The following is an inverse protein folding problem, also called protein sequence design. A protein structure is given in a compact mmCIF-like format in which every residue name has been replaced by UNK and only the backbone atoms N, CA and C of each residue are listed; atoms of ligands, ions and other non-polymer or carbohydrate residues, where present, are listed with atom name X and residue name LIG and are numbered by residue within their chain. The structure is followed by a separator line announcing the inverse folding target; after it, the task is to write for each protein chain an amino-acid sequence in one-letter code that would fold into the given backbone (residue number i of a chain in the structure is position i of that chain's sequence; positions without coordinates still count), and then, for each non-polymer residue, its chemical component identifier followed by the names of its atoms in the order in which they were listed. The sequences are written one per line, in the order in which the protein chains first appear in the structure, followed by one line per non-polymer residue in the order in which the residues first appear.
data_IF_561725143326
#
_entry.id   IF_561725143326
#
_cell.length_a   1.000
_cell.length_b   1.000
_cell.length_c   1.000
_cell.angle_alpha   90.00
_cell.angle_beta   90.00
_cell.angle_gamma   90.00
#
_symmetry.space_group_name_H-M   'P 1'
#
loop_
_entity.id
_entity.type
_entity.pdbx_description
1 polymer ?
#
# COMPACT_ATOMS: atom_id res chain seq x y z
N UNK A 1 3.67 -2.07 -24.06
CA UNK A 1 3.57 -2.89 -22.86
C UNK A 1 3.42 -4.21 -23.16
N UNK A 2 4.16 -5.72 -22.97
CA UNK A 2 4.62 -6.72 -23.37
C UNK A 2 3.66 -7.28 -21.60
N UNK A 3 2.87 -8.55 -22.16
CA UNK A 3 2.86 -9.76 -20.98
C UNK A 3 3.81 -10.02 -19.99
N UNK A 4 4.80 -9.93 -20.81
CA UNK A 4 5.79 -10.64 -19.42
C UNK A 4 5.82 -9.64 -18.47
N UNK A 5 5.98 -8.04 -19.30
CA UNK A 5 6.62 -6.90 -18.13
C UNK A 5 5.45 -6.41 -17.16
N UNK A 6 4.31 -7.03 -17.35
CA UNK A 6 3.14 -6.79 -16.66
C UNK A 6 3.04 -7.80 -15.70
N UNK A 7 3.81 -8.99 -15.92
CA UNK A 7 3.85 -10.38 -14.77
C UNK A 7 4.78 -9.77 -14.09
N UNK A 8 6.14 -9.39 -14.23
CA UNK A 8 7.13 -9.10 -13.73
C UNK A 8 6.62 -7.47 -12.65
N UNK A 9 6.08 -6.51 -12.56
CA UNK A 9 5.46 -5.60 -12.00
C UNK A 9 4.31 -6.24 -10.96
N UNK A 10 3.76 -7.16 -11.65
CA UNK A 10 2.55 -7.64 -10.80
C UNK A 10 3.25 -8.13 -9.71
N UNK A 11 4.54 -8.80 -9.94
CA UNK A 11 4.90 -9.77 -9.00
C UNK A 11 6.10 -9.06 -8.28
N UNK A 12 6.64 -7.48 -8.38
CA UNK A 12 7.23 -7.36 -7.51
C UNK A 12 6.48 -6.10 -6.69
N UNK A 13 5.05 -5.81 -7.56
CA UNK A 13 4.06 -5.54 -6.21
C UNK A 13 4.00 -6.52 -5.12
N UNK A 14 3.46 -7.84 -5.41
CA UNK A 14 3.22 -8.79 -4.34
C UNK A 14 4.07 -9.04 -3.59
N UNK A 15 5.83 -8.92 -3.80
CA UNK A 15 7.00 -8.82 -3.02
C UNK A 15 6.50 -7.95 -2.02
N UNK A 16 6.59 -6.62 -2.69
CA UNK A 16 6.59 -5.51 -1.96
C UNK A 16 5.44 -5.34 -0.56
N UNK A 17 4.20 -6.36 -0.88
CA UNK A 17 3.32 -5.88 -0.11
C UNK A 17 3.47 -7.08 1.30
N UNK A 18 4.09 -8.12 0.75
CA UNK A 18 4.30 -9.69 1.29
C UNK A 18 5.44 -8.86 2.53
N UNK A 19 6.70 -7.80 1.84
CA UNK A 19 7.49 -7.13 3.07
C UNK A 19 6.76 -6.35 4.07
N UNK A 20 6.13 -5.49 3.32
CA UNK A 20 5.50 -4.71 4.43
C UNK A 20 4.40 -5.08 5.22
N UNK A 21 3.74 -6.18 4.95
CA UNK A 21 3.20 -7.36 5.91
C UNK A 21 3.87 -8.00 7.11
N UNK A 22 5.05 -8.04 6.22
CA UNK A 22 6.18 -8.79 7.60
C UNK A 22 6.95 -7.89 8.46
N UNK A 23 6.72 -6.45 7.97
CA UNK A 23 7.23 -5.49 9.14
C UNK A 23 6.21 -5.24 9.83
N UNK A 24 5.27 -5.24 9.63
CA UNK A 24 3.55 -5.24 10.28
C UNK A 24 3.59 -6.22 11.82
N UNK A 25 4.04 -7.65 11.12
CA UNK A 25 4.02 -9.08 12.07
C UNK A 25 5.23 -8.38 12.80
N UNK A 26 6.50 -8.19 12.44
CA UNK A 26 6.80 -8.27 13.61
C UNK A 26 7.26 -6.67 14.31
N UNK A 27 6.84 -5.85 13.80
CA UNK A 27 6.41 -4.64 15.11
C UNK A 27 5.26 -5.40 16.35
N UNK A 28 4.11 -6.41 15.37
CA UNK A 28 3.38 -6.60 16.30
C UNK A 28 3.85 -7.46 17.27
N UNK A 29 4.74 -8.31 16.76
CA UNK A 29 5.59 -9.17 17.67
C UNK A 29 6.80 -8.58 18.86
N UNK A 30 7.20 -7.78 18.44
CA UNK A 30 8.24 -7.00 19.34
C UNK A 30 6.90 -6.40 20.35
N UNK A 31 6.12 -5.67 20.46
CA UNK A 31 5.26 -5.16 20.98
C UNK A 31 4.67 -6.27 21.94
N UNK A 32 4.22 -7.65 21.71
CA UNK A 32 4.44 -8.84 22.67
C UNK A 32 5.01 -9.02 23.59
N UNK A 33 6.65 -8.83 22.97
CA UNK A 33 7.78 -9.47 23.48
C UNK A 33 8.80 -8.61 24.29
N UNK A 34 7.95 -6.74 24.63
CA UNK A 34 8.54 -5.49 25.21
C UNK A 34 9.71 -5.41 24.56
N UNK A 35 10.12 -5.91 23.00
CA UNK A 35 11.33 -5.17 22.00
C UNK A 35 11.00 -4.00 21.58
N UNK A 36 11.87 -3.59 20.65
CA UNK A 36 12.02 -1.94 19.99
C UNK A 36 10.93 -1.70 19.12
N UNK A 37 10.16 -1.10 19.20
CA UNK A 37 8.67 -0.78 18.49
C UNK A 37 9.21 0.18 17.24
N UNK A 38 8.64 -0.32 15.72
CA UNK A 38 8.66 0.75 14.75
C UNK A 38 7.73 1.71 14.99
N UNK A 39 8.24 3.10 14.43
CA UNK A 39 7.54 4.18 14.07
C UNK A 39 6.35 3.40 13.78
N UNK A 40 5.55 4.88 14.13
CA UNK A 40 4.14 4.92 13.05
C UNK A 40 4.52 5.37 11.77
N UNK A 41 5.51 6.57 11.48
CA UNK A 41 5.90 7.04 10.55
C UNK A 41 6.68 5.97 9.52
N UNK A 42 7.24 5.24 10.09
CA UNK A 42 7.65 4.15 9.04
C UNK A 42 7.00 3.36 8.49
N UNK A 43 6.46 2.78 9.26
CA UNK A 43 4.79 1.90 8.71
C UNK A 43 4.37 2.51 8.01
N UNK A 44 3.81 4.11 8.08
CA UNK A 44 2.83 4.77 7.38
C UNK A 44 3.47 4.86 5.83
N UNK A 45 4.76 5.52 5.71
CA UNK A 45 5.49 5.53 4.66
C UNK A 45 6.38 4.66 3.80
N UNK A 46 6.19 2.93 4.28
CA UNK A 46 5.85 1.76 3.78
C UNK A 46 4.38 1.64 3.20
N UNK A 47 3.51 1.98 3.61
CA UNK A 47 1.97 1.55 3.11
C UNK A 47 2.13 2.78 1.85
N UNK A 48 2.71 4.05 2.02
CA UNK A 48 2.76 5.28 1.17
C UNK A 48 3.59 4.67 -0.18
N UNK A 49 4.41 4.20 -0.08
CA UNK A 49 5.90 3.91 -1.23
C UNK A 49 5.07 2.94 -2.12
N UNK A 50 3.73 1.93 -1.85
CA UNK A 50 3.61 0.78 -2.52
C UNK A 50 2.56 -0.31 -1.92
N UNK A 51 3.14 -0.33 -0.04
CA UNK A 51 2.97 -1.29 0.37
C UNK A 51 1.75 -1.32 1.45
N UNK A 52 0.72 -0.79 0.43
CA UNK A 52 -0.95 0.09 1.13
C UNK A 52 -1.66 -1.63 1.47
N UNK A 53 -1.66 -2.69 0.12
CA UNK A 53 -2.59 -3.79 0.91
C UNK A 53 -2.01 -4.28 1.64
N UNK A 54 -0.71 -5.28 1.47
CA UNK A 54 0.35 -5.35 2.73
C UNK A 54 -0.13 -5.17 4.23
N UNK A 55 0.00 -3.47 4.57
CA UNK A 55 -0.09 -3.08 5.35
C UNK A 55 -1.31 -3.01 5.64
N UNK A 56 -2.57 -2.94 5.04
CA UNK A 56 -3.83 -2.81 5.28
C UNK A 56 -4.50 -4.14 5.56
N UNK A 57 -3.83 -5.49 5.21
CA UNK A 57 -4.23 -6.82 5.70
C UNK A 57 -3.56 -7.44 6.86
N UNK A 58 -2.36 -6.73 7.62
CA UNK A 58 -1.82 -6.77 8.34
C UNK A 58 -2.13 -6.32 9.77
N UNK A 59 -3.00 -5.08 9.00
CA UNK A 59 -3.95 -4.75 10.12
C UNK A 59 -5.01 -4.96 10.56
N UNK A 60 -5.70 -5.57 9.74
CA UNK A 60 -6.68 -6.46 9.82
C UNK A 60 -6.72 -8.15 10.34
N UNK A 61 -5.37 -8.72 9.99
CA UNK A 61 -5.07 -9.92 10.29
C UNK A 61 -4.49 -9.91 11.92
N UNK A 62 -3.91 -9.30 12.29
CA UNK A 62 -3.04 -8.85 13.11
C UNK A 62 -3.63 -7.84 14.58
N UNK A 63 -4.78 -7.40 14.04
CA UNK A 63 -5.85 -6.70 14.88
C UNK A 63 -4.34 -5.58 15.09
N UNK A 64 -3.72 -5.05 14.34
CA UNK A 64 -2.85 -4.13 14.50
C UNK A 64 -3.35 -2.81 14.47
N UNK A 65 -3.47 -2.03 15.52
CA UNK A 65 -3.82 -0.40 15.57
C UNK A 65 -5.08 -0.41 14.59
N UNK A 66 -5.90 -1.48 15.14
CA UNK A 66 -7.14 -0.57 14.22
C UNK A 66 -8.07 -0.08 14.49
N UNK A 67 -8.05 0.43 15.74
CA UNK A 67 -8.68 1.58 16.45
C UNK A 67 -7.78 3.11 17.25
N UNK A 68 -6.86 2.76 16.06
CA UNK A 68 -5.36 4.27 16.96
C UNK A 68 -5.55 4.64 15.89
N UNK A 69 -6.19 6.38 15.95
CA UNK A 69 -6.07 7.19 15.42
C UNK A 69 -4.67 8.36 15.56
N UNK A 70 -4.18 8.92 14.54
CA UNK A 70 -5.02 9.07 13.66
C UNK A 70 -4.04 7.82 12.63
N UNK A 71 -3.49 6.87 12.71
CA UNK A 71 -3.20 5.88 12.24
C UNK A 71 -3.71 5.27 11.11
N UNK A 72 -4.66 4.56 11.17
CA UNK A 72 -6.32 4.07 10.86
C UNK A 72 -6.60 5.42 9.60
N UNK A 73 -7.01 6.51 9.81
CA UNK A 73 -7.56 7.40 8.86
C UNK A 73 -6.33 7.64 7.79
N UNK A 74 -4.84 7.64 8.18
CA UNK A 74 -4.06 8.10 7.12
C UNK A 74 -4.06 7.06 6.55
N UNK A 75 -3.70 5.15 6.87
CA UNK A 75 -3.23 4.66 6.28
C UNK A 75 -4.84 3.75 5.83
N UNK A 76 -5.93 4.59 5.43
CA UNK A 76 -7.41 4.38 5.00
C UNK A 76 -7.09 5.44 3.65
N UNK A 77 -6.92 6.73 3.83
CA UNK A 77 -6.16 7.72 2.75
C UNK A 77 -5.22 6.93 2.21
N UNK A 78 -4.08 6.23 2.34
CA UNK A 78 -2.88 5.98 1.62
C UNK A 78 -3.68 4.77 0.66
N UNK A 79 -4.52 3.70 0.90
CA UNK A 79 -5.28 3.03 0.24
C UNK A 79 -5.81 3.78 -0.65
N UNK A 80 -6.47 4.43 -0.71
CA UNK A 80 -7.41 5.17 -1.27
C UNK A 80 -6.74 5.97 -2.60
N UNK A 81 -5.50 6.47 -2.35
CA UNK A 81 -4.79 7.18 -3.27
C UNK A 81 -4.69 6.41 -4.07
N UNK A 82 -3.87 5.23 -3.70
CA UNK A 82 -3.20 4.04 -4.67
C UNK A 82 -4.29 3.75 -5.33
N UNK A 83 -5.73 3.63 -4.76
CA UNK A 83 -6.55 2.83 -5.76
C UNK A 83 -7.10 4.16 -6.95
N UNK A 84 -7.62 5.40 -6.70
CA UNK A 84 -7.47 6.39 -7.84
C UNK A 84 -6.37 6.74 -8.56
N UNK A 85 -4.96 6.25 -8.38
CA UNK A 85 -3.94 6.45 -8.86
C UNK A 85 -3.94 5.26 -10.04
N UNK A 86 -4.33 3.79 -9.66
CA UNK A 86 -4.34 2.70 -10.51
C UNK A 86 -5.74 2.98 -11.24
N UNK A 87 -6.78 3.08 -10.61
CA UNK A 87 -7.91 3.74 -11.91
C UNK A 87 -7.72 4.78 -13.00
N UNK A 88 -7.06 5.89 -12.75
CA UNK A 88 -6.59 6.90 -13.36
C UNK A 88 -5.52 6.11 -14.53
N UNK A 89 -4.53 5.87 -13.95
CA UNK A 89 -3.62 4.74 -14.88
C UNK A 89 -4.42 4.29 -16.10
N UNK A 90 -5.29 3.05 -15.55
CA UNK A 90 -5.97 2.06 -16.23
C UNK A 90 -6.87 2.93 -17.45
N UNK A 91 -7.78 4.27 -16.90
CA UNK A 91 -8.86 4.97 -17.72
C UNK A 91 -7.89 5.62 -18.57
N UNK A 92 -6.49 5.70 -18.58
CA UNK A 92 -6.04 7.22 -19.48
C UNK A 92 -6.55 6.98 -20.90
N UNK A 93 -6.03 5.76 -21.41
CA UNK A 93 -7.00 5.42 -22.59
C UNK A 93 -8.01 6.15 -22.76
N UNK A 94 -8.94 6.41 -22.22
CA UNK A 94 -10.38 6.63 -22.61
C UNK A 94 -10.64 7.97 -22.53
N UNK A 95 -9.96 8.91 -21.96
CA UNK A 95 -9.89 10.79 -21.86
C UNK A 95 -8.95 11.47 -22.50
N UNK A 96 -7.60 10.61 -22.90
CA UNK A 96 -6.24 11.40 -23.44
C UNK A 96 -7.06 11.95 -25.23
N UNK A 97 -7.70 11.57 -26.01
CA UNK A 97 -8.37 11.80 -27.26
C UNK A 97 -9.38 12.81 -26.52
N UNK A 98 -9.64 13.20 -25.39
CA UNK A 98 -10.92 13.75 -25.13
C UNK A 98 -10.32 15.30 -24.77
N UNK A 99 -9.57 15.00 -24.19
CA UNK A 99 -8.42 16.32 -23.75
C UNK A 99 -7.62 17.32 -24.50
N UNK A 100 -7.10 16.59 -25.37
CA UNK A 100 -5.87 17.12 -26.53
C UNK A 100 -6.57 16.99 -28.07
N UNK A 101 -7.59 17.42 -28.60
CA UNK A 101 -8.55 17.03 -29.51
C UNK A 101 -7.64 17.13 -30.90
N UNK A 102 -6.60 17.86 -30.97
CA UNK A 102 -5.71 18.60 -31.94
C UNK A 102 -4.51 18.01 -31.93
N UNK A 103 -3.93 16.65 -31.34
CA UNK A 103 -2.36 16.49 -31.04
C UNK A 103 -2.88 14.83 -31.92
#
# INVERSE_FOLDING_TARGET
MTMIDITQMAALFLVLNLIVFSVYYLDKRAARQGGWRISERTLLTLALIGGSLGAVAAQQILRHKTRKEPFRSILAAILILHGILAAALTSAPLWVPRLLPNF
#
